data_IF_959270895355
#
_entry.id   IF_959270895355
#
_cell.length_a   1.000
_cell.length_b   1.000
_cell.length_c   1.000
_cell.angle_alpha   90.00
_cell.angle_beta   90.00
_cell.angle_gamma   90.00
#
_symmetry.space_group_name_H-M   'P 1'
#
loop_
_entity.id
_entity.type
_entity.pdbx_description
1 polymer ?
#
# COMPACT_ATOMS: atom_id res chain seq x y z
N UNK A 1 -11.06 -21.62 -7.72
CA UNK A 1 -10.32 -22.32 -6.73
C UNK A 1 -10.34 -21.25 -5.37
N UNK A 2 -10.41 -21.95 -4.21
CA UNK A 2 -11.14 -21.02 -2.93
C UNK A 2 -9.50 -20.35 -2.39
N UNK A 3 -9.82 -19.12 -2.03
CA UNK A 3 -8.50 -18.28 -1.97
C UNK A 3 -7.43 -18.91 -0.93
N UNK A 4 -6.46 -18.94 -1.06
CA UNK A 4 -5.15 -19.43 0.05
C UNK A 4 -4.37 -18.36 0.07
N UNK A 5 -3.85 -18.66 1.56
CA UNK A 5 -2.92 -17.72 2.07
C UNK A 5 -1.86 -18.54 1.76
N UNK A 6 -0.88 -18.19 0.67
CA UNK A 6 0.54 -19.00 0.86
C UNK A 6 1.72 -18.04 1.34
N UNK A 7 2.57 -18.99 1.80
CA UNK A 7 3.97 -18.63 2.52
C UNK A 7 4.88 -19.02 1.30
N UNK A 8 5.61 -17.68 0.72
CA UNK A 8 7.00 -18.15 0.31
C UNK A 8 8.24 -17.81 1.36
N UNK A 9 9.18 -18.78 1.27
CA UNK A 9 10.35 -18.53 1.20
C UNK A 9 11.99 -17.52 1.00
N UNK A 10 12.11 -16.98 1.04
CA UNK A 10 12.92 -15.85 -0.04
C UNK A 10 14.47 -16.81 0.96
N UNK A 11 15.21 -16.50 -0.42
CA UNK A 11 16.72 -17.30 -0.39
C UNK A 11 17.83 -16.46 0.91
N UNK A 12 17.34 -15.22 1.29
CA UNK A 12 18.13 -14.61 1.65
C UNK A 12 17.12 -14.35 3.16
N UNK A 13 16.29 -15.26 3.09
CA UNK A 13 15.29 -15.54 5.00
C UNK A 13 14.48 -15.23 4.86
N UNK A 14 13.79 -15.70 6.16
CA UNK A 14 12.33 -15.16 6.46
C UNK A 14 11.29 -15.32 5.87
N UNK A 15 9.63 -15.24 5.94
CA UNK A 15 9.11 -15.43 4.95
C UNK A 15 8.01 -14.70 4.54
N UNK A 16 7.19 -14.71 3.06
CA UNK A 16 6.53 -13.85 2.97
C UNK A 16 4.97 -14.43 2.81
N UNK A 17 4.08 -13.71 3.33
CA UNK A 17 2.65 -14.27 3.14
C UNK A 17 2.13 -13.46 1.87
N UNK A 18 1.26 -14.38 1.27
CA UNK A 18 0.40 -13.67 0.49
C UNK A 18 -0.64 -14.08 0.11
N UNK A 19 -2.01 -13.86 -0.69
CA UNK A 19 -3.13 -13.92 -0.45
C UNK A 19 -3.66 -13.89 -1.91
N UNK A 20 -3.66 -14.90 -2.55
CA UNK A 20 -4.47 -15.40 -4.22
C UNK A 20 -6.12 -15.25 -4.30
N UNK A 21 -6.67 -14.18 -4.89
CA UNK A 21 -7.96 -14.13 -5.04
C UNK A 21 -8.11 -14.69 -6.50
N UNK A 22 -9.54 -14.98 -7.32
CA UNK A 22 -9.95 -14.87 -7.87
C UNK A 22 -9.27 -15.76 -9.25
N UNK A 23 -9.44 -15.23 -10.99
CA UNK A 23 -9.00 -16.15 -11.47
C UNK A 23 -8.29 -14.89 -12.77
N UNK A 24 -7.98 -15.22 -13.86
CA UNK A 24 -7.72 -14.47 -15.50
C UNK A 24 -6.51 -13.28 -15.38
N UNK A 25 -6.57 -12.02 -15.70
CA UNK A 25 -5.13 -11.53 -16.03
C UNK A 25 -4.83 -10.84 -14.17
N UNK A 26 -3.37 -10.98 -13.80
CA UNK A 26 -3.02 -11.24 -12.90
C UNK A 26 -2.96 -9.27 -12.54
N UNK A 27 -2.85 -9.31 -10.79
CA UNK A 27 -2.70 -8.13 -11.13
C UNK A 27 -1.75 -8.63 -9.29
N UNK A 28 -0.85 -7.59 -9.00
CA UNK A 28 -0.09 -7.31 -7.71
C UNK A 28 -0.59 -5.94 -6.85
N UNK A 29 -1.07 -6.44 -5.78
CA UNK A 29 -1.13 -5.32 -4.69
C UNK A 29 -0.46 -5.15 -3.88
N UNK A 30 0.57 -3.91 -3.57
CA UNK A 30 1.09 -3.97 -2.43
C UNK A 30 0.30 -3.32 -1.58
N UNK A 31 0.10 -3.62 0.22
CA UNK A 31 -0.65 -3.26 0.47
C UNK A 31 -0.03 -1.59 1.52
N UNK A 32 -0.61 -0.86 2.16
CA UNK A 32 -0.11 -0.08 2.97
C UNK A 32 0.63 -0.45 4.18
N UNK A 33 0.44 0.87 5.22
CA UNK A 33 1.26 0.51 6.60
C UNK A 33 0.07 -0.35 7.40
N UNK A 34 -1.04 -0.89 6.87
CA UNK A 34 -1.89 -1.83 7.67
C UNK A 34 -0.85 -3.13 7.92
N UNK A 35 0.01 -3.39 7.12
CA UNK A 35 0.63 -4.74 6.97
C UNK A 35 1.45 -4.67 7.76
N UNK A 36 1.79 -3.50 8.42
CA UNK A 36 2.78 -3.24 9.40
C UNK A 36 2.06 -3.48 11.05
N UNK A 37 0.67 -3.58 10.88
CA UNK A 37 0.00 -4.02 11.97
C UNK A 37 0.01 -5.75 12.56
N UNK A 38 -0.67 -5.51 11.06
CA UNK A 38 -1.41 -7.07 10.42
C UNK A 38 -0.84 -7.58 9.20
N UNK A 39 -0.21 -8.80 9.41
CA UNK A 39 0.22 -9.70 8.46
C UNK A 39 -1.07 -10.28 7.42
N UNK A 40 -0.59 -10.64 6.20
CA UNK A 40 -1.47 -10.92 4.89
C UNK A 40 -2.57 -11.76 5.48
N UNK A 41 -1.44 -12.60 6.01
CA UNK A 41 -2.19 -13.91 6.84
C UNK A 41 -3.55 -13.51 7.41
N UNK A 42 -2.94 -13.07 8.59
CA UNK A 42 -3.60 -12.33 9.66
C UNK A 42 -4.99 -11.38 9.26
N UNK A 43 -4.75 -10.33 8.23
CA UNK A 43 -5.86 -9.53 8.11
C UNK A 43 -6.61 -10.48 6.69
N UNK A 44 -6.50 -11.53 6.43
CA UNK A 44 -6.96 -12.43 5.12
C UNK A 44 -8.08 -12.25 4.60
N UNK A 45 -9.01 -12.26 5.75
CA UNK A 45 -11.02 -12.14 5.39
C UNK A 45 -10.87 -10.89 5.40
N UNK A 46 -10.17 -10.21 5.84
CA UNK A 46 -10.96 -8.26 5.69
C UNK A 46 -10.18 -8.22 4.24
N UNK A 47 -9.25 -9.00 3.65
CA UNK A 47 -8.52 -8.74 2.03
C UNK A 47 -9.50 -9.25 1.17
N UNK A 48 -9.90 -10.58 2.06
CA UNK A 48 -10.99 -11.11 0.41
C UNK A 48 -12.43 -10.18 0.67
N UNK A 49 -12.64 -9.76 1.40
CA UNK A 49 -13.92 -8.71 1.39
C UNK A 49 -13.67 -7.49 0.93
N UNK A 50 -12.16 -6.74 0.54
CA UNK A 50 -11.86 -5.82 0.22
C UNK A 50 -11.62 -5.78 -1.09
N UNK A 51 -11.45 -6.83 -1.87
CA UNK A 51 -10.92 -7.09 -3.34
C UNK A 51 -11.66 -8.20 -3.81
N UNK A 52 -12.92 -8.20 -3.21
CA UNK A 52 -14.07 -9.45 -3.60
C UNK A 52 -14.54 -9.07 -5.06
N UNK A 53 -14.79 -7.91 -5.20
CA UNK A 53 -15.86 -7.20 -6.73
C UNK A 53 -14.40 -7.23 -7.50
N UNK A 54 -13.07 -7.01 -7.34
CA UNK A 54 -12.49 -6.88 -8.18
C UNK A 54 -11.87 -8.57 -8.29
N UNK A 55 -11.46 -9.29 -7.70
CA UNK A 55 -11.33 -11.14 -7.47
C UNK A 55 -12.27 -11.54 -8.67
N UNK A 56 -13.49 -10.90 -9.13
CA UNK A 56 -14.11 -11.35 -9.85
C UNK A 56 -14.07 -11.17 -11.21
N UNK A 57 -12.94 -10.17 -11.55
CA UNK A 57 -12.49 -9.86 -13.27
C UNK A 57 -10.70 -9.93 -13.25
N UNK A 58 -9.99 -9.62 -12.36
CA UNK A 58 -8.82 -9.96 -12.08
C UNK A 58 -8.28 -11.17 -11.13
N UNK A 59 -7.12 -12.09 -11.42
CA UNK A 59 -6.45 -12.53 -10.49
C UNK A 59 -5.59 -11.26 -9.78
N UNK A 60 -6.12 -11.35 -8.51
CA UNK A 60 -5.52 -9.86 -7.31
C UNK A 60 -4.82 -11.01 -6.36
N UNK A 61 -3.39 -11.04 -6.47
CA UNK A 61 -2.22 -11.13 -5.42
C UNK A 61 -1.70 -10.29 -4.91
N UNK A 62 -2.17 -10.46 -3.28
CA UNK A 62 -1.92 -9.16 -2.19
C UNK A 62 -0.88 -9.70 -1.71
N UNK A 63 0.62 -9.38 -1.73
CA UNK A 63 1.75 -9.70 -1.26
C UNK A 63 2.18 -9.15 0.67
N UNK A 64 2.19 -9.28 1.44
CA UNK A 64 2.87 -8.45 2.40
C UNK A 64 4.68 -8.45 2.53
N UNK A 65 4.95 -7.71 3.59
CA UNK A 65 6.36 -7.72 3.79
C UNK A 65 6.83 -8.83 4.57
N UNK A 66 7.90 -8.37 4.00
CA UNK A 66 8.87 -10.08 4.54
C UNK A 66 8.96 -10.18 6.08
N UNK A 67 8.71 -10.85 7.05
CA UNK A 67 8.95 -10.93 8.11
C UNK A 67 9.84 -12.20 8.60
N UNK A 68 11.39 -11.15 9.32
CA UNK A 68 11.37 -10.23 10.03
C UNK A 68 11.51 -9.32 9.03
N UNK A 69 11.31 -8.06 8.79
CA UNK A 69 11.03 -6.98 8.06
C UNK A 69 12.74 -6.53 7.59
N UNK A 70 13.80 -6.61 6.62
CA UNK A 70 14.81 -6.60 6.27
C UNK A 70 15.02 -4.93 6.53
N UNK A 71 16.50 -5.13 6.97
CA UNK A 71 17.38 -3.35 6.57
C UNK A 71 16.25 -1.89 6.74
N UNK A 72 15.80 -2.01 7.69
CA UNK A 72 15.48 -0.99 8.38
C UNK A 72 13.94 -0.33 7.46
N UNK A 73 13.19 -1.48 7.23
CA UNK A 73 12.50 -1.20 6.59
C UNK A 73 12.54 -0.47 4.49
N UNK A 74 13.53 -0.62 4.43
CA UNK A 74 13.91 0.19 2.80
C UNK A 74 13.17 -0.35 1.81
N UNK A 75 11.73 0.57 1.53
CA UNK A 75 11.15 0.30 0.15
C UNK A 75 11.83 -0.78 -0.84
N UNK A 76 12.99 -0.21 -1.31
CA UNK A 76 13.96 -0.60 -2.69
C UNK A 76 13.85 -2.42 -2.23
N UNK A 77 14.52 -2.11 -0.49
CA UNK A 77 14.94 -3.77 -0.12
C UNK A 77 13.63 -4.60 -0.45
N UNK A 78 12.20 -4.06 0.34
CA UNK A 78 11.00 -4.56 -0.59
C UNK A 78 10.49 -4.93 -1.64
N UNK A 79 10.80 -4.10 -2.27
CA UNK A 79 10.90 -3.92 -3.88
C UNK A 79 11.60 -5.33 -4.55
N UNK A 80 12.87 -5.43 -4.19
CA UNK A 80 13.37 -6.78 -4.41
C UNK A 80 12.58 -8.05 -3.87
N UNK A 81 12.09 -8.19 -2.67
CA UNK A 81 11.39 -9.18 -2.05
C UNK A 81 9.68 -9.20 -3.32
N UNK A 82 9.33 -8.28 -3.35
CA UNK A 82 7.80 -8.44 -4.62
C UNK A 82 8.16 -9.13 -6.08
N UNK A 83 9.38 -8.36 -6.50
CA UNK A 83 10.44 -8.97 -7.58
C UNK A 83 10.36 -10.67 -7.48
N UNK A 84 11.17 -10.95 -6.40
CA UNK A 84 11.19 -12.41 -6.31
C UNK A 84 9.55 -13.07 -6.13
N UNK A 85 8.94 -12.58 -5.46
CA UNK A 85 7.49 -13.44 -5.31
C UNK A 85 7.10 -13.27 -6.68
N UNK A 86 7.17 -12.17 -7.22
CA UNK A 86 6.52 -12.38 -9.31
C UNK A 86 6.96 -13.36 -9.90
N UNK A 87 8.09 -13.91 -9.57
CA UNK A 87 8.74 -14.66 -10.37
C UNK A 87 8.79 -15.76 -10.21
N UNK A 88 8.62 -16.11 -8.97
CA UNK A 88 8.46 -17.54 -8.24
C UNK A 88 7.11 -17.94 -8.01
N UNK A 89 5.87 -17.06 -8.39
CA UNK A 89 4.47 -17.40 -8.83
C UNK A 89 4.45 -17.46 -10.37
N UNK A 90 5.44 -17.34 -11.20
CA UNK A 90 5.19 -17.45 -12.52
C UNK A 90 3.53 -16.20 -12.87
N UNK A 91 4.19 -15.01 -12.41
CA UNK A 91 2.59 -14.13 -12.60
C UNK A 91 3.22 -12.87 -13.45
N UNK A 92 4.73 -13.13 -13.85
CA UNK A 92 5.11 -11.47 -14.29
C UNK A 92 4.79 -11.97 -16.16
N UNK A 93 4.89 -10.79 -17.20
CA UNK A 93 4.53 -9.25 -16.08
C UNK A 93 3.10 -8.86 -16.03
N UNK A 94 2.71 -7.88 -15.21
CA UNK A 94 1.14 -7.74 -14.46
C UNK A 94 1.38 -6.41 -13.96
N UNK A 95 0.10 -5.49 -13.82
CA UNK A 95 -0.48 -4.82 -12.89
C UNK A 95 -0.19 -4.49 -11.96
N UNK A 96 0.39 -3.71 -11.36
CA UNK A 96 1.07 -3.85 -9.78
C UNK A 96 0.66 -2.21 -9.41
N UNK A 97 0.19 -2.31 -8.24
CA UNK A 97 -1.00 -1.35 -7.36
C UNK A 97 -0.05 -1.31 -5.86
N UNK A 98 0.17 -0.28 -5.84
CA UNK A 98 1.08 0.58 -4.45
C UNK A 98 -0.06 1.65 -3.73
N UNK A 99 -0.16 0.63 -3.02
CA UNK A 99 -1.16 2.04 -1.92
C UNK A 99 -0.23 2.47 -0.31
N UNK A 100 -0.64 3.69 -0.32
CA UNK A 100 0.30 4.52 0.46
C UNK A 100 1.66 3.95 0.96
N UNK A 101 1.96 3.36 1.88
CA UNK A 101 3.42 2.82 2.64
C UNK A 101 3.69 1.42 1.40
N UNK A 102 2.89 1.25 0.63
CA UNK A 102 3.32 0.31 -0.77
C UNK A 102 3.71 0.67 -1.65
N UNK A 103 3.47 2.58 -2.24
CA UNK A 103 3.75 2.97 -3.22
C UNK A 103 5.29 2.79 -3.49
N UNK A 104 5.77 3.72 -2.73
CA UNK A 104 7.10 3.66 -2.46
C UNK A 104 8.02 2.14 -3.06
N UNK A 105 7.53 1.08 -2.43
CA UNK A 105 7.88 -0.64 -3.06
C UNK A 105 7.50 -0.61 -4.61
N UNK A 106 6.10 -0.10 -4.97
CA UNK A 106 5.90 -0.61 -6.13
C UNK A 106 6.47 0.28 -6.95
N UNK A 107 6.85 1.17 -6.84
CA UNK A 107 7.55 2.32 -7.46
C UNK A 107 8.94 2.37 -7.59
N UNK A 108 9.80 1.17 -6.61
CA UNK A 108 11.19 0.84 -6.70
C UNK A 108 10.80 -0.37 -7.86
N UNK A 109 10.15 -1.32 -7.85
CA UNK A 109 9.87 -2.37 -8.14
C UNK A 109 9.56 -1.70 -9.86
N UNK A 110 9.02 -0.77 -9.88
CA UNK A 110 9.06 -0.58 -11.37
C UNK A 110 10.45 0.06 -12.29
N UNK A 111 11.19 0.81 -10.94
CA UNK A 111 12.52 1.17 -11.33
C UNK A 111 13.29 0.06 -12.01
N UNK A 112 13.25 -0.97 -10.99
CA UNK A 112 14.64 -1.61 -10.85
C UNK A 112 14.33 -2.99 -11.81
N UNK A 113 13.00 -3.06 -12.26
CA UNK A 113 12.54 -4.51 -12.82
C UNK A 113 11.24 -4.13 -13.83
N UNK A 114 11.66 -3.21 -14.64
CA UNK A 114 10.62 -2.48 -15.21
C UNK A 114 9.69 -3.46 -16.50
N UNK A 115 10.92 -5.09 -16.32
CA UNK A 115 10.38 -6.13 -17.14
C UNK A 115 9.29 -7.12 -16.42
N UNK A 116 9.06 -6.51 -15.30
CA UNK A 116 7.93 -7.40 -14.21
C UNK A 116 6.88 -6.18 -14.33
N UNK A 117 6.83 -5.17 -14.59
CA UNK A 117 5.66 -4.16 -14.62
C UNK A 117 5.56 -3.63 -15.92
N UNK A 118 3.62 -4.19 -15.98
CA UNK A 118 3.19 -3.98 -17.12
C UNK A 118 2.31 -2.64 -17.09
N UNK A 119 2.06 -2.27 -15.91
CA UNK A 119 1.16 -0.83 -15.89
C UNK A 119 1.41 -0.76 -13.91
N UNK A 120 1.88 0.42 -13.54
CA UNK A 120 1.58 1.13 -12.45
C UNK A 120 0.85 1.70 -11.69
N UNK A 121 0.09 1.17 -10.61
CA UNK A 121 -0.97 1.78 -10.01
C UNK A 121 -0.56 2.39 -8.28
N UNK A 122 -0.87 3.75 -8.19
CA UNK A 122 0.07 4.79 -7.28
C UNK A 122 -1.43 5.32 -6.23
N UNK A 123 -1.59 4.60 -5.40
CA UNK A 123 -3.06 5.08 -4.71
C UNK A 123 -2.85 5.50 -3.60
N UNK A 124 -2.92 6.86 -3.36
CA UNK A 124 -2.77 7.44 -1.88
C UNK A 124 -1.63 7.29 -1.08
N UNK A 125 -0.69 7.56 -1.84
CA UNK A 125 0.89 7.52 -1.79
C UNK A 125 1.89 8.83 -2.29
N UNK A 126 2.99 8.98 -2.08
CA UNK A 126 3.91 9.68 -2.25
C UNK A 126 4.88 9.18 -3.16
N UNK A 127 6.11 10.26 -3.25
CA UNK A 127 7.83 10.03 -4.24
C UNK A 127 8.62 10.49 -2.65
N UNK A 128 8.04 11.48 -1.67
CA UNK A 128 8.61 11.70 -0.30
C UNK A 128 8.10 11.88 0.71
N UNK A 129 8.47 12.18 2.00
CA UNK A 129 7.62 12.59 2.97
C UNK A 129 8.21 13.97 3.41
N UNK A 130 7.22 14.61 3.30
CA UNK A 130 7.06 16.31 4.02
C UNK A 130 6.97 16.14 4.97
N UNK A 131 7.29 17.52 5.81
CA UNK A 131 7.25 17.95 7.43
C UNK A 131 5.94 17.80 7.42
N UNK A 132 4.76 17.80 7.28
CA UNK A 132 3.17 17.29 7.81
C UNK A 132 3.27 15.86 7.69
N UNK A 133 3.62 15.02 6.62
CA UNK A 133 4.08 13.92 6.48
C UNK A 133 4.58 12.94 7.64
N UNK A 134 5.96 13.63 7.92
CA UNK A 134 7.03 13.13 8.76
C UNK A 134 6.59 13.34 10.43
N UNK A 135 5.57 14.13 10.83
CA UNK A 135 4.94 14.72 12.28
C UNK A 135 4.39 13.55 12.06
N UNK A 136 3.17 12.94 11.27
CA UNK A 136 2.58 11.64 11.61
C UNK A 136 3.27 10.84 11.29
N UNK A 137 4.07 10.36 10.46
CA UNK A 137 4.67 8.87 10.24
C UNK A 137 5.71 8.65 12.09
N UNK A 138 6.20 10.14 12.55
CA UNK A 138 6.87 9.82 13.56
C UNK A 138 5.74 9.97 14.80
N UNK A 139 4.76 10.40 14.74
CA UNK A 139 3.87 9.87 16.12
C UNK A 139 3.08 8.73 15.83
N UNK A 140 3.07 8.07 15.08
CA UNK A 140 2.54 6.57 14.83
C UNK A 140 3.73 5.89 15.39
N UNK A 141 5.18 5.96 15.23
CA UNK A 141 6.32 5.44 15.45
C UNK A 141 6.26 5.30 16.71
N UNK A 142 5.88 6.49 17.47
CA UNK A 142 6.52 6.55 19.10
C UNK A 142 5.22 6.16 19.79
N UNK A 143 4.13 5.71 19.25
CA UNK A 143 2.44 5.47 19.78
C UNK A 143 3.24 3.58 19.71
N UNK A 144 3.28 2.89 18.62
CA UNK A 144 3.75 1.72 18.50
C UNK A 144 4.88 1.39 19.34
N UNK A 145 6.13 2.36 19.74
CA UNK A 145 6.74 2.03 20.96
C UNK A 145 6.72 2.14 21.97
N UNK A 146 5.06 2.62 22.17
CA UNK A 146 5.07 2.74 23.77
C UNK A 146 3.64 2.06 23.63
N UNK A 147 3.78 0.97 22.76
CA UNK A 147 2.68 -0.02 22.75
C UNK A 147 1.03 0.77 22.81
N UNK A 148 0.86 1.77 22.40
CA UNK A 148 -0.30 2.32 22.48
C UNK A 148 -1.50 2.01 20.69
N UNK A 149 -1.40 0.60 20.75
CA UNK A 149 -1.55 0.62 19.13
C UNK A 149 -3.38 0.89 19.23
N UNK A 150 -3.94 0.97 20.08
CA UNK A 150 -5.63 2.01 19.80
C UNK A 150 -5.73 2.97 19.13
N UNK A 151 -4.63 3.69 20.15
CA UNK A 151 -4.32 4.94 19.94
C UNK A 151 -4.06 5.24 18.67
N UNK A 152 -3.00 4.38 18.07
CA UNK A 152 -2.32 4.48 16.64
C UNK A 152 -3.47 4.29 15.50
N UNK A 153 -4.08 3.18 15.92
CA UNK A 153 -5.13 3.00 14.89
C UNK A 153 -6.34 3.78 15.01
N UNK A 154 -6.50 4.38 16.13
CA UNK A 154 -7.58 5.20 16.22
C UNK A 154 -7.21 6.96 15.67
N UNK A 155 -6.27 7.18 15.71
CA UNK A 155 -5.58 8.29 15.02
C UNK A 155 -5.62 7.97 13.11
N UNK A 156 -4.86 6.69 12.78
CA UNK A 156 -4.63 6.46 11.50
C UNK A 156 -6.44 6.54 10.57
N UNK A 157 -7.37 5.65 11.39
CA UNK A 157 -8.47 5.77 10.98
C UNK A 157 -9.56 7.14 11.02
N UNK A 158 -9.13 7.93 11.82
CA UNK A 158 -9.87 9.24 12.08
C UNK A 158 -8.91 10.19 10.51
N UNK A 159 -7.47 10.39 10.33
CA UNK A 159 -7.24 10.94 9.84
C UNK A 159 -7.66 10.66 8.48
N UNK A 160 -7.82 8.93 8.08
CA UNK A 160 -7.86 8.43 6.77
C UNK A 160 -9.60 8.84 6.45
N UNK A 161 -10.66 9.68 6.96
CA UNK A 161 -11.56 10.42 6.53
C UNK A 161 -11.42 11.62 5.59
N UNK A 162 -12.31 12.44 5.17
CA UNK A 162 -12.10 13.13 4.10
C UNK A 162 -12.18 14.34 5.42
N UNK A 163 -11.48 15.13 5.39
CA UNK A 163 -11.25 16.74 5.52
C UNK A 163 -12.49 17.12 5.50
N UNK A 164 -13.53 17.88 5.32
CA UNK A 164 -15.01 17.54 5.23
C UNK A 164 -15.57 17.04 6.17
N UNK A 165 -15.12 15.82 6.85
CA UNK A 165 -16.25 14.83 7.72
C UNK A 165 -15.98 15.43 9.06
N UNK A 166 -15.06 16.48 9.19
CA UNK A 166 -15.19 16.58 10.76
C UNK A 166 -15.84 17.98 10.57
N UNK A 167 -16.43 17.91 12.39
CA UNK A 167 -15.85 17.67 13.49
C UNK A 167 -16.32 16.44 14.18
N UNK A 168 -16.85 15.82 13.49
CA UNK A 168 -17.79 14.29 13.93
C UNK A 168 -16.92 13.01 14.43
N UNK A 169 -15.90 13.32 15.45
CA UNK A 169 -15.42 11.81 16.20
C UNK A 169 -16.42 10.93 15.73
N UNK A 170 -16.08 9.75 14.82
CA UNK A 170 -16.94 8.37 14.84
C UNK A 170 -16.55 7.94 16.41
N UNK A 171 -17.72 7.24 16.27
CA UNK A 171 -17.55 6.16 17.71
C UNK A 171 -16.34 5.26 17.28
N UNK A 172 -15.18 4.78 18.02
CA UNK A 172 -14.19 3.67 17.08
C UNK A 172 -14.83 2.42 16.78
N UNK A 173 -14.75 1.95 15.75
CA UNK A 173 -15.33 0.55 15.53
C UNK A 173 -15.06 -0.35 16.60
N UNK A 174 -15.78 -1.35 16.77
CA UNK A 174 -16.08 -2.53 17.77
C UNK A 174 -14.85 -3.26 17.63
N UNK A 175 -13.92 -3.76 16.39
CA UNK A 175 -13.07 -4.03 15.71
C UNK A 175 -12.18 -3.61 16.01
N UNK A 176 -11.73 -1.81 16.59
CA UNK A 176 -10.78 -1.62 17.05
C UNK A 176 -10.37 -1.45 18.24
N UNK A 177 -11.40 -1.88 19.45
CA UNK A 177 -11.46 -1.64 20.69
C UNK A 177 -11.01 -3.10 20.74
N UNK A 178 -11.24 -3.63 20.16
CA UNK A 178 -10.43 -5.34 20.18
C UNK A 178 -9.14 -5.62 19.58
N UNK A 179 -8.59 -4.43 19.18
CA UNK A 179 -6.90 -4.80 18.56
C UNK A 179 -6.18 -5.41 19.75
N UNK A 180 -5.94 -6.22 19.40
CA UNK A 180 -4.51 -6.80 20.46
C UNK A 180 -3.15 -6.43 19.96
N UNK A 181 -2.28 -6.16 20.43
CA UNK A 181 -1.13 -5.75 20.59
C UNK A 181 -0.44 -6.55 19.14
N UNK A 182 -0.15 -6.38 17.92
CA UNK A 182 0.69 -6.63 16.70
C UNK A 182 1.74 -7.98 17.31
N UNK A 183 1.61 -9.23 16.85
CA UNK A 183 2.77 -9.87 17.21
C UNK A 183 3.69 -10.39 16.86
N UNK A 184 3.93 -9.01 15.68
CA UNK A 184 5.55 -8.37 15.68
C UNK A 184 5.56 -6.82 15.53
N UNK A 185 5.51 -6.25 16.93
CA UNK A 185 5.44 -5.03 16.87
C UNK A 185 6.76 -4.19 16.14
N UNK A 186 7.71 -4.62 15.99
CA UNK A 186 8.86 -4.13 15.58
C UNK A 186 8.57 -3.87 14.05
N UNK A 187 7.63 -4.52 13.31
CA UNK A 187 7.39 -4.79 11.73
C UNK A 187 6.88 -3.44 11.40
N UNK A 188 6.24 -2.57 12.43
CA UNK A 188 5.34 -1.14 11.68
C UNK A 188 6.51 -0.35 11.50
N UNK A 189 7.41 -0.32 13.00
CA UNK A 189 8.25 0.61 12.99
C UNK A 189 9.25 0.51 11.86
N UNK A 190 9.73 -0.20 11.54
CA UNK A 190 10.78 -0.46 10.56
C UNK A 190 9.84 0.03 9.30
N UNK A 191 9.05 -0.24 9.53
CA UNK A 191 8.18 -0.09 7.67
C UNK A 191 8.15 1.44 8.09
N UNK A 192 7.38 2.14 8.74
CA UNK A 192 6.92 3.61 8.82
C UNK A 192 8.94 3.85 8.61
N UNK A 193 9.86 3.42 9.36
CA UNK A 193 11.02 4.23 9.62
C UNK A 193 11.85 4.39 8.34
N UNK A 194 11.76 3.31 7.53
CA UNK A 194 12.51 3.81 5.87
C UNK A 194 11.65 4.39 5.25
N UNK A 195 10.02 4.51 5.55
CA UNK A 195 9.39 5.61 4.53
C UNK A 195 10.05 7.05 4.81
N UNK A 196 10.47 7.27 6.30
CA UNK A 196 10.44 8.50 6.74
C UNK A 196 11.86 9.17 5.88
N UNK A 197 12.83 8.04 5.97
CA UNK A 197 14.29 8.29 5.14
C UNK A 197 13.93 8.20 3.52
N UNK A 198 12.71 8.22 3.26
CA UNK A 198 12.64 7.10 1.27
C UNK A 198 12.45 8.88 0.50
N UNK A 199 13.17 9.39 -0.58
CA UNK A 199 13.33 10.11 -1.32
C UNK A 199 13.20 9.18 -3.31
N UNK A 200 12.25 9.16 -3.53
CA UNK A 200 11.71 8.07 -4.79
C UNK A 200 11.88 9.54 -5.73
N UNK A 201 12.24 10.89 -5.85
CA UNK A 201 12.22 11.95 -7.06
C UNK A 201 13.32 11.38 -8.05
N UNK A 202 14.37 11.51 -7.90
CA UNK A 202 15.42 11.19 -8.45
C UNK A 202 15.29 10.21 -9.45
N UNK A 203 14.27 9.21 -9.20
CA UNK A 203 14.14 7.99 -9.30
C UNK A 203 12.90 7.48 -10.60
N UNK A 204 11.70 8.62 -10.23
CA UNK A 204 10.90 8.99 -10.77
C UNK A 204 10.48 8.92 -12.56
N UNK A 205 11.62 9.87 -13.17
CA UNK A 205 11.88 9.76 -14.31
C UNK A 205 12.27 8.52 -15.25
N UNK A 206 12.92 7.19 -14.01
CA UNK A 206 13.30 6.31 -14.85
C UNK A 206 12.02 5.13 -14.70
N UNK A 207 10.70 5.57 -14.77
CA UNK A 207 9.89 4.52 -14.54
C UNK A 207 9.16 4.33 -16.14
N UNK A 208 9.52 3.26 -16.72
CA UNK A 208 8.96 2.94 -17.82
C UNK A 208 7.74 2.47 -18.25
N UNK A 209 7.36 1.72 -17.03
CA UNK A 209 5.85 1.30 -16.91
C UNK A 209 4.93 2.69 -17.43
N UNK A 210 3.45 2.03 -18.63
CA UNK A 210 2.36 3.33 -17.78
C UNK A 210 1.90 3.33 -16.56
N UNK A 211 1.78 4.85 -15.99
CA UNK A 211 0.91 4.82 -14.44
C UNK A 211 -0.19 5.84 -14.59
N UNK A 212 -0.68 5.13 -13.64
CA UNK A 212 -1.58 6.55 -13.12
C UNK A 212 -1.66 6.44 -11.35
N UNK A 213 -1.85 7.96 -11.05
CA UNK A 213 -2.03 8.20 -9.42
C UNK A 213 -2.83 8.61 -9.45
N UNK A 214 -3.72 7.86 -7.81
CA UNK A 214 -4.72 8.22 -8.09
C UNK A 214 -4.87 8.55 -6.27
N UNK A 215 -5.64 9.34 -5.81
CA UNK A 215 -5.68 10.23 -4.39
C UNK A 215 -7.19 10.95 -4.29
N UNK A 216 -7.53 10.90 -2.83
CA UNK A 216 -8.38 11.64 -2.29
C UNK A 216 -8.07 13.10 -2.25
N UNK A 217 -8.98 13.87 -2.95
CA UNK A 217 -8.84 15.51 -2.80
C UNK A 217 -8.60 16.02 -1.45
N UNK A 218 -9.33 15.08 -0.04
CA UNK A 218 -9.38 15.79 1.46
C UNK A 218 -8.69 14.46 1.74
N UNK A 219 -7.46 14.09 1.39
CA UNK A 219 -6.52 13.17 2.10
C UNK A 219 -5.69 14.16 3.28
N UNK A 220 -5.84 13.79 3.84
CA UNK A 220 -5.23 14.57 5.70
C UNK A 220 -4.23 13.86 5.58
N UNK A 221 -3.39 12.84 5.30
CA UNK A 221 -1.90 11.85 5.61
C UNK A 221 -0.95 12.00 4.56
N UNK A 222 -1.85 11.49 3.16
CA UNK A 222 -1.10 11.88 2.16
C UNK A 222 -1.78 13.13 1.63
N UNK A 223 -1.90 14.15 1.96
CA UNK A 223 -2.05 15.54 0.79
C UNK A 223 -2.15 15.14 -0.62
N UNK A 224 -2.84 15.92 -1.12
CA UNK A 224 -3.10 15.95 -2.45
C UNK A 224 -1.69 16.50 -3.28
N UNK A 225 -0.68 17.71 -2.86
CA UNK A 225 0.27 18.20 -3.23
C UNK A 225 1.26 17.18 -3.35
N UNK A 226 1.63 16.29 -2.30
CA UNK A 226 2.30 15.07 -2.47
C UNK A 226 1.95 14.19 -3.44
N UNK A 227 0.67 13.57 -4.02
CA UNK A 227 0.33 13.16 -4.78
C UNK A 227 0.19 13.50 -6.44
N UNK A 228 0.20 14.97 -6.17
CA UNK A 228 0.42 15.66 -7.74
C UNK A 228 2.12 15.66 -7.65
N UNK A 229 3.02 16.05 -7.24
CA UNK A 229 4.19 15.84 -7.42
C UNK A 229 4.68 14.37 -7.79
N UNK A 230 4.43 13.46 -6.80
CA UNK A 230 4.45 11.95 -7.52
C UNK A 230 4.06 11.94 -9.15
N UNK A 231 2.94 12.24 -9.60
CA UNK A 231 2.29 12.26 -10.57
C UNK A 231 3.36 12.86 -11.67
N UNK A 232 3.64 14.23 -11.43
CA UNK A 232 4.38 15.18 -12.01
C UNK A 232 5.59 14.49 -12.31
N UNK A 233 6.33 13.88 -11.21
CA UNK A 233 7.82 13.11 -11.30
C UNK A 233 7.77 12.02 -12.38
N UNK A 234 6.75 11.13 -12.80
CA UNK A 234 6.54 10.43 -13.44
C UNK A 234 6.30 10.47 -15.33
N UNK A 235 7.03 10.07 -15.91
CA UNK A 235 6.71 10.67 -17.40
C UNK A 235 5.07 9.68 -18.23
N UNK A 236 4.65 11.09 -18.25
CA UNK A 236 3.56 10.41 -19.44
C UNK A 236 2.15 9.81 -18.04
N UNK A 237 2.62 9.37 -16.67
CA UNK A 237 1.65 9.11 -16.11
C UNK A 237 0.14 10.26 -15.67
N UNK A 238 -0.95 9.43 -15.78
CA UNK A 238 -2.24 10.25 -15.67
C UNK A 238 -2.53 10.47 -13.73
N UNK A 239 -3.10 11.42 -13.60
CA UNK A 239 -3.55 11.95 -12.19
C UNK A 239 -4.86 11.86 -11.80
N UNK A 240 -5.95 11.40 -10.99
CA UNK A 240 -7.11 11.49 -10.62
C UNK A 240 -6.87 11.60 -8.78
N UNK A 241 -7.58 12.96 -8.78
CA UNK A 241 -8.07 13.19 -7.06
C UNK A 241 -9.39 12.88 -6.96
N UNK A 242 -9.85 12.41 -6.29
CA UNK A 242 -11.36 12.05 -6.18
C UNK A 242 -11.67 13.01 -4.83
N UNK A 243 -12.40 14.09 -5.43
CA UNK A 243 -13.40 14.97 -4.48
C UNK A 243 -14.17 14.12 -3.69
N UNK A 244 -14.49 14.75 -2.42
CA UNK A 244 -14.82 13.88 -1.46
C UNK A 244 -14.67 12.90 -0.40
N UNK A 245 -13.27 12.26 -1.01
CA UNK A 245 -12.69 11.33 -0.60
C UNK A 245 -11.03 11.74 0.29
N UNK A 246 -10.76 10.69 1.29
CA UNK A 246 -9.93 11.11 1.99
C UNK A 246 -8.58 9.89 1.78
N UNK A 247 -7.87 9.26 2.41
CA UNK A 247 -6.83 8.46 2.48
C UNK A 247 -7.67 6.85 2.36
N UNK A 248 -8.63 6.98 2.81
CA UNK A 248 -9.53 5.72 2.92
C UNK A 248 -9.98 5.30 1.07
N UNK A 249 -9.90 6.24 0.47
CA UNK A 249 -10.84 5.89 -0.82
C UNK A 249 -10.75 4.33 -1.57
N UNK A 250 -9.51 3.47 -1.44
CA UNK A 250 -9.39 2.00 -1.90
C UNK A 250 -10.35 1.24 -0.77
N UNK A 251 -10.94 1.84 0.07
CA UNK A 251 -12.47 0.95 0.58
C UNK A 251 -13.29 1.13 0.52
N UNK A 252 -13.28 1.99 -0.76
CA UNK A 252 -15.22 2.24 -0.81
C UNK A 252 -15.64 2.77 -1.94
N UNK A 253 -14.54 3.58 -2.71
CA UNK A 253 -14.94 4.33 -3.67
C UNK A 253 -15.34 3.75 -5.07
N UNK A 254 -16.29 3.75 -5.44
CA UNK A 254 -16.75 3.03 -6.45
C UNK A 254 -15.96 3.14 -7.99
N UNK A 255 -15.72 4.89 -8.00
CA UNK A 255 -14.90 5.81 -8.97
C UNK A 255 -13.79 5.23 -9.13
N UNK A 256 -12.72 5.23 -7.76
CA UNK A 256 -11.35 4.74 -7.88
C UNK A 256 -11.27 3.19 -8.05
N UNK A 257 -12.18 2.28 -7.66
CA UNK A 257 -12.59 0.83 -8.59
C UNK A 257 -12.84 1.06 -10.43
N UNK A 258 -13.35 1.51 -10.89
CA UNK A 258 -13.50 1.89 -11.84
C UNK A 258 -12.69 2.46 -12.59
N UNK A 259 -11.37 3.38 -11.90
CA UNK A 259 -10.08 3.83 -12.56
C UNK A 259 -9.47 2.76 -12.42
N UNK A 260 -8.94 1.84 -11.36
CA UNK A 260 -8.22 1.02 -11.59
C UNK A 260 -8.36 -0.09 -12.27
N UNK A 261 -9.59 -0.70 -12.32
CA UNK A 261 -10.03 -1.78 -13.14
C UNK A 261 -9.83 -1.21 -15.09
N UNK A 262 -10.33 -0.12 -15.84
CA UNK A 262 -10.27 0.33 -16.69
C UNK A 262 -8.48 0.62 -17.08
N UNK A 263 -7.49 0.92 -16.31
CA UNK A 263 -6.36 1.04 -16.52
C UNK A 263 -5.82 -0.18 -16.09
N UNK A 264 -6.07 -1.21 -15.90
CA UNK A 264 -5.29 -2.48 -15.87
C UNK A 264 -5.75 -3.17 -16.83
N UNK A 265 -7.03 -2.95 -17.77
CA UNK A 265 -7.17 -3.80 -18.59
C UNK A 265 -6.22 -3.48 -19.77
N UNK A 266 -5.80 -2.13 -20.05
CA UNK A 266 -4.76 -1.85 -20.94
C UNK A 266 -3.62 -2.31 -20.79
#
# INVERSE_FOLDING_TARGET
MAPEVGVLQPPTGGRIEYLDLGAGQPMLVIPGGEDGVRTVGEASRALRWTYRERARRFRVIVVGRREPVPCDGDPRVLAADCAWAIEVLGVGPLVVEGISAGGPVATWLAVDRPGLVRGLVLTATFARVDEPLERILREWIRLALEGKWRELVADSLDRARPASAHPRKPALPPAVRLLSEPRSPDRFVRIMGGLVASDLRPELPKVRAPAIVLGGAEDQIVRPPLVEELAAGIPGSRLALFPGWGHGLFRGSPEYETAVERFARV
#
